data_IF_495722816106
#
_entry.id   IF_495722816106
#
_cell.length_a   1.000
_cell.length_b   1.000
_cell.length_c   1.000
_cell.angle_alpha   90.00
_cell.angle_beta   90.00
_cell.angle_gamma   90.00
#
_symmetry.space_group_name_H-M   'P 1'
#
loop_
_entity.id
_entity.type
_entity.pdbx_description
1 polymer ?
#
# COMPACT_ATOMS: atom_id res chain seq x y z
N UNK A 1 1.49 -6.36 8.02
CA UNK A 1 0.82 -5.13 8.43
C UNK A 1 -0.53 -4.55 8.30
N UNK A 2 -0.80 -4.14 7.03
CA UNK A 2 -2.17 -3.93 6.39
C UNK A 2 -3.20 -5.12 6.54
N UNK A 3 -3.08 -6.02 6.43
CA UNK A 3 -3.94 -7.01 6.59
C UNK A 3 -4.52 -7.09 8.48
N UNK A 4 -3.35 -7.04 8.85
CA UNK A 4 -3.42 -7.64 10.49
C UNK A 4 -4.95 -6.38 10.83
N UNK A 5 -4.19 -4.82 10.16
CA UNK A 5 -4.99 -3.79 10.66
C UNK A 5 -6.14 -3.94 10.43
N UNK A 6 -6.60 -4.81 9.09
CA UNK A 6 -8.17 -4.66 8.04
C UNK A 6 -8.71 -6.01 9.42
N UNK A 7 -8.08 -6.56 9.47
CA UNK A 7 -8.74 -7.83 10.56
C UNK A 7 -8.71 -7.22 12.06
N UNK A 8 -7.89 -6.58 12.40
CA UNK A 8 -8.61 -5.88 13.70
C UNK A 8 -9.50 -4.36 13.22
N UNK A 9 -9.68 -4.00 12.74
CA UNK A 9 -10.65 -2.92 12.13
C UNK A 9 -12.42 -4.08 12.39
N UNK A 10 -12.05 -4.97 11.29
CA UNK A 10 -13.40 -5.92 11.48
C UNK A 10 -13.76 -6.74 12.93
N UNK A 11 -12.94 -6.56 13.85
CA UNK A 11 -13.32 -7.05 15.14
C UNK A 11 -14.24 -6.12 15.78
N UNK A 12 -13.16 -4.73 15.64
CA UNK A 12 -13.87 -3.68 16.53
C UNK A 12 -14.61 -2.72 15.92
N UNK A 13 -15.03 -2.95 14.32
CA UNK A 13 -15.94 -1.92 13.93
C UNK A 13 -17.31 -2.78 13.77
N UNK A 14 -17.14 -3.90 13.01
CA UNK A 14 -18.26 -4.99 12.50
C UNK A 14 -18.95 -5.93 13.55
N UNK A 15 -17.76 -6.32 14.40
CA UNK A 15 -17.87 -7.27 15.53
C UNK A 15 -17.65 -8.59 14.34
N UNK A 16 -16.89 -8.91 13.47
CA UNK A 16 -16.61 -10.35 12.44
C UNK A 16 -14.92 -10.77 13.03
N UNK A 17 -14.68 -11.95 13.14
CA UNK A 17 -13.69 -12.52 12.96
C UNK A 17 -13.64 -12.78 11.48
N UNK A 18 -12.25 -12.07 10.74
CA UNK A 18 -11.88 -12.40 9.16
C UNK A 18 -10.50 -13.33 9.37
N UNK A 19 -10.44 -14.28 8.54
CA UNK A 19 -9.06 -14.82 7.68
C UNK A 19 -7.98 -13.69 7.48
N UNK A 20 -6.86 -13.94 7.17
CA UNK A 20 -5.91 -13.24 6.35
C UNK A 20 -6.13 -13.40 5.05
N UNK A 21 -6.65 -14.64 4.48
CA UNK A 21 -6.93 -14.42 2.82
C UNK A 21 -8.54 -13.17 2.75
N UNK A 22 -9.54 -13.51 3.66
CA UNK A 22 -10.52 -12.32 3.54
C UNK A 22 -9.85 -11.11 3.77
N UNK A 23 -9.05 -10.75 4.56
CA UNK A 23 -8.66 -9.49 4.89
C UNK A 23 -7.68 -8.99 3.25
N UNK A 24 -7.19 -9.92 2.94
CA UNK A 24 -6.41 -9.63 1.74
C UNK A 24 -7.11 -9.33 0.72
N UNK A 25 -8.48 -10.03 0.12
CA UNK A 25 -9.75 -9.77 -0.45
C UNK A 25 -10.03 -8.92 -0.42
N UNK A 26 -10.69 -8.16 1.07
CA UNK A 26 -10.76 -6.69 1.21
C UNK A 26 -9.89 -5.65 0.67
N UNK A 27 -8.67 -5.62 0.96
CA UNK A 27 -7.12 -5.02 0.72
C UNK A 27 -7.58 -4.92 -0.84
N UNK A 28 -7.28 -5.80 -1.90
CA UNK A 28 -7.37 -5.59 -3.43
C UNK A 28 -8.91 -4.86 -3.70
N UNK A 29 -9.98 -5.09 -2.99
CA UNK A 29 -11.37 -5.01 -3.29
C UNK A 29 -11.52 -3.19 -3.19
N UNK A 30 -11.34 -3.07 -2.29
CA UNK A 30 -11.84 -1.72 -2.03
C UNK A 30 -10.49 -0.79 -0.63
N UNK A 31 -9.30 -1.52 -0.93
CA UNK A 31 -7.87 -0.66 -0.26
C UNK A 31 -7.74 0.41 -1.02
N UNK A 32 -7.74 1.43 -0.10
CA UNK A 32 -7.79 2.99 -0.22
C UNK A 32 -6.89 3.72 0.76
N UNK A 33 -6.15 4.81 0.74
CA UNK A 33 -5.06 5.46 1.75
C UNK A 33 -5.92 7.15 1.48
N UNK A 34 -6.49 7.35 1.09
CA UNK A 34 -7.68 9.14 0.80
C UNK A 34 -9.02 8.55 1.03
N UNK A 35 -10.00 9.68 1.59
CA UNK A 35 -11.08 9.29 1.45
C UNK A 35 -11.73 9.98 0.17
N UNK A 36 -11.47 10.62 -0.51
CA UNK A 36 -11.70 11.28 -1.70
C UNK A 36 -11.00 10.55 -3.06
N UNK A 37 -11.38 9.61 -3.50
CA UNK A 37 -11.33 8.85 -5.03
C UNK A 37 -11.92 9.91 -5.83
N UNK A 38 -11.87 9.49 -6.82
CA UNK A 38 -12.03 10.27 -8.40
C UNK A 38 -13.43 8.78 -8.75
N UNK A 39 -12.51 7.45 -8.78
CA UNK A 39 -13.73 6.41 -9.00
C UNK A 39 -13.47 5.73 -7.46
N UNK A 40 -14.77 5.58 -7.61
CA UNK A 40 -15.27 4.87 -5.69
C UNK A 40 -15.35 3.00 -6.35
N UNK A 41 -14.78 2.34 -5.34
CA UNK A 41 -14.81 0.74 -5.91
C UNK A 41 -16.53 1.21 -4.95
N UNK A 42 -17.11 -0.12 -5.41
CA UNK A 42 -18.23 -1.00 -4.91
C UNK A 42 -17.76 -1.23 -3.81
N UNK A 43 -18.68 -1.25 -2.33
CA UNK A 43 -18.48 -1.68 -0.94
C UNK A 43 -17.94 -3.21 -1.57
N UNK A 44 -17.18 -3.59 -0.62
CA UNK A 44 -17.06 -5.18 -0.50
C UNK A 44 -17.64 -6.42 0.60
N UNK A 45 -18.89 -6.97 0.30
CA UNK A 45 -19.29 -7.90 1.31
C UNK A 45 -18.33 -8.78 1.85
N UNK A 46 -18.53 -8.92 3.31
CA UNK A 46 -18.00 -9.65 3.90
C UNK A 46 -18.99 -10.83 4.73
N UNK A 47 -18.87 -12.28 4.59
CA UNK A 47 -19.52 -12.79 5.93
C UNK A 47 -18.83 -13.82 6.32
N UNK A 48 -18.68 -13.60 7.77
CA UNK A 48 -18.11 -13.91 9.05
C UNK A 48 -18.73 -14.42 10.27
N UNK A 49 -18.14 -15.46 11.25
CA UNK A 49 -19.06 -15.26 12.64
C UNK A 49 -18.68 -13.94 13.44
N UNK A 50 -20.06 -13.72 13.95
CA UNK A 50 -20.05 -12.33 15.03
C UNK A 50 -19.32 -13.24 16.21
N UNK A 51 -18.49 -12.25 16.54
CA UNK A 51 -17.67 -12.71 17.92
C UNK A 51 -18.35 -12.51 19.09
N UNK A 52 -19.53 -12.02 19.07
CA UNK A 52 -20.60 -12.41 20.49
C UNK A 52 -21.09 -13.16 20.37
N UNK A 53 -22.26 -13.53 18.93
CA UNK A 53 -23.12 -14.50 18.94
C UNK A 53 -23.32 -15.79 19.04
N UNK A 54 -21.58 -15.73 17.49
CA UNK A 54 -21.36 -16.77 16.63
C UNK A 54 -22.00 -16.97 15.51
N UNK A 55 -23.12 -16.30 15.61
CA UNK A 55 -24.04 -16.09 14.38
C UNK A 55 -23.21 -16.00 12.94
N UNK A 56 -23.55 -16.26 11.72
CA UNK A 56 -23.15 -16.05 10.45
C UNK A 56 -23.62 -14.58 10.00
N UNK A 57 -22.62 -13.35 9.87
CA UNK A 57 -23.03 -11.92 9.91
C UNK A 57 -22.56 -11.96 8.59
N UNK A 58 -23.85 -10.63 7.96
CA UNK A 58 -23.00 -9.96 6.57
C UNK A 58 -22.70 -8.74 6.36
N UNK A 59 -21.35 -8.08 6.44
CA UNK A 59 -21.14 -6.49 6.43
C UNK A 59 -20.65 -6.47 5.08
N UNK A 60 -21.32 -4.89 4.90
CA UNK A 60 -20.28 -4.16 3.77
C UNK A 60 -19.34 -3.36 3.99
N UNK A 61 -18.51 -3.32 3.41
CA UNK A 61 -17.15 -2.64 3.50
C UNK A 61 -16.54 -1.53 2.82
N UNK A 62 -16.64 -0.48 2.90
CA UNK A 62 -16.15 0.54 1.97
C UNK A 62 -15.19 0.81 1.92
N UNK A 63 -14.67 1.40 0.94
CA UNK A 63 -13.13 2.19 0.53
C UNK A 63 -13.01 3.33 2.09
N UNK A 64 -13.74 4.09 2.21
CA UNK A 64 -13.53 5.20 3.24
C UNK A 64 -13.12 4.60 4.75
N UNK A 65 -13.96 3.19 4.97
CA UNK A 65 -13.41 2.55 6.15
C UNK A 65 -11.89 2.02 6.15
N UNK A 66 -11.73 1.18 5.01
CA UNK A 66 -10.57 1.17 4.66
C UNK A 66 -9.59 2.13 4.86
N UNK A 67 -9.41 3.11 4.26
CA UNK A 67 -8.51 4.62 4.44
C UNK A 67 -8.82 4.66 5.80
N UNK A 68 -9.62 4.92 6.33
CA UNK A 68 -9.51 5.64 8.01
C UNK A 68 -8.42 4.25 8.70
N UNK A 69 -9.12 2.84 8.31
CA UNK A 69 -8.33 1.71 9.04
C UNK A 69 -7.18 1.68 8.80
N UNK A 70 -6.27 2.30 7.56
CA UNK A 70 -5.13 1.94 7.00
C UNK A 70 -4.03 3.04 7.78
N UNK A 71 -5.05 4.49 7.80
CA UNK A 71 -4.16 5.80 8.20
C UNK A 71 -3.27 5.62 8.97
N UNK A 72 -3.21 5.10 10.35
CA UNK A 72 -1.96 4.91 11.34
C UNK A 72 -0.61 4.32 10.73
N UNK A 73 -1.42 3.40 9.68
CA UNK A 73 0.03 2.35 9.26
C UNK A 73 0.72 2.89 7.94
N UNK A 74 -0.01 4.05 7.03
CA UNK A 74 0.28 4.46 6.39
C UNK A 74 1.50 5.57 6.79
N UNK A 75 0.65 6.28 8.43
CA UNK A 75 1.67 7.40 8.63
C UNK A 75 2.56 6.67 9.33
N UNK A 76 3.23 5.77 9.44
CA UNK A 76 3.90 5.72 9.97
C UNK A 76 5.29 5.38 8.31
N UNK A 77 4.33 4.66 7.52
CA UNK A 77 5.31 4.65 6.26
C UNK A 77 5.75 6.46 5.64
N UNK A 78 4.73 7.55 6.08
CA UNK A 78 5.13 8.91 5.36
C UNK A 78 6.71 9.30 6.21
N UNK A 79 6.27 8.85 7.78
CA UNK A 79 7.31 9.11 8.55
C UNK A 79 8.93 8.48 8.17
N UNK A 80 8.35 7.18 7.72
CA UNK A 80 9.68 6.54 7.52
C UNK A 80 10.14 6.85 6.45
N UNK A 81 9.76 7.61 5.27
CA UNK A 81 10.22 8.15 3.66
C UNK A 81 10.92 9.26 4.01
N UNK A 82 10.19 10.62 4.85
CA UNK A 82 10.80 11.74 5.06
C UNK A 82 12.01 11.60 6.25
N UNK A 83 12.40 10.51 7.10
CA UNK A 83 13.68 10.09 7.62
C UNK A 83 14.65 9.46 6.92
N UNK A 84 14.04 8.90 6.28
CA UNK A 84 15.22 8.72 4.80
C UNK A 84 15.52 10.14 3.94
N UNK A 85 14.72 10.71 3.42
CA UNK A 85 15.11 11.44 2.52
C UNK A 85 16.03 12.75 3.82
N UNK A 86 16.03 12.76 5.03
CA UNK A 86 16.44 13.89 6.09
C UNK A 86 17.78 13.16 5.95
N UNK A 87 18.12 11.74 5.88
CA UNK A 87 19.74 11.15 5.86
C UNK A 87 20.44 11.26 4.85
N UNK A 88 19.57 11.67 3.47
CA UNK A 88 19.92 11.30 2.23
C UNK A 88 21.01 12.95 1.89
N UNK A 89 22.02 12.21 1.60
CA UNK A 89 23.23 13.67 0.86
C UNK A 89 22.51 14.40 0.05
N UNK A 90 22.46 16.10 -0.01
CA UNK A 90 22.10 16.89 -1.06
C UNK A 90 22.01 16.34 -2.61
N UNK A 91 23.39 16.14 -3.42
CA UNK A 91 23.22 15.52 -4.28
C UNK A 91 22.79 14.49 -4.70
N UNK A 92 21.99 13.48 -4.03
CA UNK A 92 21.03 12.55 -3.75
C UNK A 92 19.81 12.95 -3.97
N UNK A 93 19.73 13.92 -3.58
CA UNK A 93 18.31 14.24 -2.77
C UNK A 93 18.03 15.10 -4.49
N UNK A 94 18.46 16.08 -4.81
CA UNK A 94 18.15 16.67 -6.16
C UNK A 94 17.96 15.46 -7.26
N UNK A 95 18.73 15.04 -7.09
CA UNK A 95 18.33 13.36 -8.45
C UNK A 95 16.86 12.79 -8.38
N UNK A 96 16.59 12.63 -6.45
CA UNK A 96 15.41 12.11 -6.36
C UNK A 96 14.15 12.86 -6.62
N UNK A 97 14.48 15.15 -6.27
CA UNK A 97 13.25 15.24 -7.07
C UNK A 97 13.57 15.45 -8.22
N UNK A 98 14.20 15.40 -8.91
CA UNK A 98 14.15 15.52 -10.34
C UNK A 98 13.36 14.35 -11.09
N UNK A 99 13.80 13.29 -10.53
CA UNK A 99 13.63 11.88 -11.18
C UNK A 99 12.14 10.86 -10.15
N UNK A 100 11.49 11.54 -9.14
CA UNK A 100 10.30 11.12 -8.03
C UNK A 100 10.92 10.11 -7.67
N UNK A 101 10.28 9.15 -6.92
CA UNK A 101 10.01 7.68 -6.14
C UNK A 101 9.10 6.59 -6.95
N UNK A 102 9.83 5.59 -6.93
CA UNK A 102 9.20 4.92 -7.59
C UNK A 102 8.80 4.04 -6.49
N UNK A 103 7.32 3.14 -7.18
CA UNK A 103 6.77 2.52 -5.66
C UNK A 103 6.46 1.27 -6.58
N UNK A 104 6.79 -0.04 -5.86
CA UNK A 104 6.49 -1.27 -6.08
C UNK A 104 5.86 -2.25 -5.13
N UNK A 105 5.72 -3.54 -5.54
CA UNK A 105 4.77 -4.18 -4.86
C UNK A 105 3.26 -4.29 -4.70
N UNK A 106 3.10 -4.84 -4.23
CA UNK A 106 1.13 -5.43 -4.26
C UNK A 106 0.64 -4.06 -3.11
N UNK A 107 1.37 -3.25 -2.21
CA UNK A 107 1.14 -2.17 -1.38
C UNK A 107 0.81 -0.86 -2.49
N UNK A 108 2.27 -0.72 -3.61
CA UNK A 108 1.71 0.42 -4.52
C UNK A 108 0.01 0.42 -5.30
N UNK A 109 -0.34 -0.54 -5.22
CA UNK A 109 -1.75 -0.79 -5.60
C UNK A 109 -2.89 -0.35 -4.77
N UNK A 110 -2.21 0.22 -3.53
CA UNK A 110 -3.47 0.93 -2.55
C UNK A 110 -4.07 2.17 -3.18
N UNK A 111 -5.25 2.41 -3.50
CA UNK A 111 -5.80 3.41 -3.92
C UNK A 111 -5.42 4.69 -3.87
N UNK A 112 -5.30 5.95 -4.29
CA UNK A 112 -4.71 7.20 -3.94
C UNK A 112 -3.22 7.04 -2.75
N UNK A 113 -2.04 5.89 -3.16
CA UNK A 113 -1.14 5.89 -2.03
C UNK A 113 -0.04 7.04 -2.77
N UNK A 114 0.39 6.92 -4.30
CA UNK A 114 0.90 7.70 -5.03
C UNK A 114 0.67 9.34 -4.41
N UNK A 115 -0.42 9.62 -4.98
CA UNK A 115 -1.01 11.03 -4.20
C UNK A 115 -0.63 11.58 -3.28
N UNK A 116 -1.01 10.68 -2.20
CA UNK A 116 -1.15 11.29 -0.84
C UNK A 116 0.32 11.18 -0.42
N UNK A 117 1.22 10.33 -0.95
CA UNK A 117 2.90 10.49 -0.65
C UNK A 117 3.37 11.76 -1.50
N UNK A 118 2.75 11.80 -2.86
CA UNK A 118 3.75 13.16 -3.49
C UNK A 118 2.94 14.64 -2.80
N UNK A 119 1.68 14.89 -2.38
CA UNK A 119 1.35 15.58 -1.12
C UNK A 119 1.74 15.63 -0.08
N UNK A 120 2.14 14.78 1.26
CA UNK A 120 2.89 15.00 1.88
C UNK A 120 4.35 15.27 2.36
N UNK A 121 5.29 14.74 1.01
CA UNK A 121 6.56 14.68 0.64
C UNK A 121 6.97 15.88 0.27
N UNK A 122 5.88 16.00 -0.98
CA UNK A 122 6.61 17.40 -2.24
C UNK A 122 7.50 16.55 -2.94
N UNK A 123 7.85 15.60 -3.37
CA UNK A 123 7.72 15.22 -4.05
C UNK A 123 7.50 13.82 -5.19
N UNK A 124 7.45 13.91 -6.16
CA UNK A 124 6.87 12.80 -7.33
C UNK A 124 6.79 11.61 -6.77
N UNK A 125 6.02 11.02 -6.51
CA UNK A 125 5.34 9.12 -6.34
C UNK A 125 4.65 8.50 -7.36
N UNK A 126 5.60 7.50 -8.31
CA UNK A 126 5.59 6.93 -9.35
C UNK A 126 5.22 4.95 -8.80
N UNK A 127 4.02 4.92 -9.58
CA UNK A 127 3.48 3.65 -9.24
C UNK A 127 4.59 2.45 -10.71
N UNK A 128 4.85 1.83 -10.50
CA UNK A 128 5.88 0.88 -12.01
C UNK A 128 4.80 0.38 -12.82
N UNK A 129 4.76 -0.20 -13.95
CA UNK A 129 4.38 -0.64 -14.46
C UNK A 129 3.50 -2.04 -14.27
N UNK A 130 4.02 -2.25 -14.07
CA UNK A 130 4.13 -3.99 -13.03
C UNK A 130 4.09 -3.92 -11.61
N UNK A 131 4.01 -3.16 -10.78
CA UNK A 131 4.17 -2.78 -9.36
C UNK A 131 4.50 -4.75 -8.63
N UNK A 132 3.72 -5.72 -9.23
CA UNK A 132 4.05 -6.96 -8.42
C UNK A 132 5.09 -7.68 -8.70
N UNK A 133 5.76 -7.49 -10.21
CA UNK A 133 6.88 -7.86 -10.65
C UNK A 133 7.75 -7.34 -11.17
N UNK A 134 8.00 -5.71 -10.77
CA UNK A 134 9.34 -4.99 -11.41
C UNK A 134 10.69 -5.90 -10.43
N UNK A 135 10.84 -5.82 -9.21
CA UNK A 135 11.92 -6.27 -8.70
C UNK A 135 12.29 -7.57 -9.60
N UNK A 136 12.13 -8.87 -10.16
CA UNK A 136 12.32 -9.64 -10.79
C UNK A 136 12.23 -9.03 -12.10
N UNK A 137 11.36 -8.16 -12.96
CA UNK A 137 12.09 -8.07 -13.91
C UNK A 137 13.24 -6.93 -14.73
N UNK A 138 13.65 -6.07 -12.90
CA UNK A 138 14.39 -5.49 -12.87
C UNK A 138 16.16 -6.46 -12.68
N UNK A 139 15.64 -7.47 -11.78
CA UNK A 139 16.97 -8.61 -11.73
C UNK A 139 17.03 -9.27 -12.95
N UNK A 140 15.91 -9.25 -13.85
CA UNK A 140 16.45 -10.62 -14.96
C UNK A 140 17.09 -9.39 -15.90
N UNK A 141 16.81 -8.35 -15.81
CA UNK A 141 17.60 -7.05 -16.84
C UNK A 141 18.80 -7.30 -16.37
N UNK A 142 18.76 -6.98 -15.22
CA UNK A 142 20.40 -6.68 -15.11
C UNK A 142 21.18 -8.33 -15.16
N UNK A 143 20.75 -9.38 -15.06
CA UNK A 143 21.40 -10.57 -15.44
C UNK A 143 21.65 -10.64 -16.90
N UNK A 144 20.61 -10.21 -17.64
CA UNK A 144 20.66 -10.19 -19.30
C UNK A 144 22.00 -9.40 -20.13
N UNK A 145 22.44 -7.89 -18.83
CA UNK A 145 23.37 -7.12 -19.21
C UNK A 145 24.31 -6.70 -18.25
N UNK A 146 24.59 -7.73 -17.55
CA UNK A 146 25.77 -7.66 -16.45
C UNK A 146 26.92 -6.66 -16.47
N UNK A 147 27.09 -6.96 -18.38
CA UNK A 147 28.53 -5.90 -18.40
C UNK A 147 28.01 -4.30 -18.41
N UNK A 148 26.67 -4.29 -18.06
CA UNK A 148 25.96 -2.51 -17.72
C UNK A 148 26.18 -2.29 -16.33
N UNK A 149 26.09 -3.77 -15.18
CA UNK A 149 26.02 -3.37 -14.09
C UNK A 149 26.61 -3.81 -13.06
N UNK A 150 28.10 -4.16 -13.55
CA UNK A 150 29.17 -4.13 -13.05
C UNK A 150 29.53 -4.33 -11.79
N UNK A 151 28.81 -3.68 -11.26
CA UNK A 151 28.55 -2.98 -9.62
C UNK A 151 27.70 -4.18 -8.42
N UNK A 152 27.13 -4.83 -9.11
CA UNK A 152 26.22 -5.99 -8.52
C UNK A 152 27.06 -7.26 -8.57
N UNK A 153 28.55 -7.07 -9.13
CA UNK A 153 29.10 -8.31 -9.09
C UNK A 153 29.77 -8.53 -7.96
N UNK A 154 29.81 -8.14 -7.21
CA UNK A 154 30.61 -7.99 -5.49
C UNK A 154 29.96 -8.66 -4.74
#
# INVERSE_FOLDING_TARGET
>A
MFNSDIQYYMRQQHNIKIGETTAEKIKIAVGAVIPDLDEEPEPYVVNGPNLMTAHPVEAAVTYQEIAHCLDKSIAKLESSILHVLELTPPELYSDIVENGIFLSGGGALLRGLAKRFTEKVNIQFHVAEDPLRAVARGTCIALKKTSNYSFLMR
#
